data_IF_213544864385
#
_entry.id   IF_213544864385
#
_cell.length_a   1.000
_cell.length_b   1.000
_cell.length_c   1.000
_cell.angle_alpha   90.00
_cell.angle_beta   90.00
_cell.angle_gamma   90.00
#
_symmetry.space_group_name_H-M   'P 1'
#
loop_
_entity.id
_entity.type
_entity.pdbx_description
1 polymer ?
#
# COMPACT_ATOMS: atom_id res chain seq x y z
N UNK A 1 -8.61 -8.60 38.49
CA UNK A 1 -8.98 -8.21 37.19
C UNK A 1 -7.70 -8.47 36.28
N UNK A 2 -7.19 -9.45 35.62
CA UNK A 2 -6.09 -10.02 34.35
C UNK A 2 -6.16 -8.86 33.24
N UNK A 3 -6.11 -7.61 33.10
CA UNK A 3 -5.64 -6.42 32.19
C UNK A 3 -4.72 -7.38 31.16
N UNK A 4 -4.84 -7.59 30.03
CA UNK A 4 -3.94 -8.11 29.22
C UNK A 4 -3.55 -7.18 29.13
N UNK A 5 -1.74 -7.34 29.33
CA UNK A 5 -1.35 -6.01 28.89
C UNK A 5 -1.18 -5.81 27.26
N UNK A 6 -1.63 -6.36 26.41
CA UNK A 6 -1.98 -5.70 24.90
C UNK A 6 -2.90 -4.91 24.98
N UNK A 7 -3.97 -5.06 25.57
CA UNK A 7 -5.52 -4.52 26.04
C UNK A 7 -5.13 -3.06 26.81
N UNK A 8 -4.01 -3.03 27.57
CA UNK A 8 -3.73 -1.95 28.14
C UNK A 8 -2.80 -0.80 27.45
N UNK A 9 -1.48 -1.58 26.34
CA UNK A 9 -1.12 -0.92 24.88
C UNK A 9 -2.16 -0.29 24.28
N UNK A 10 -2.94 -1.06 23.97
CA UNK A 10 -3.83 -0.25 23.06
C UNK A 10 -4.67 1.07 23.53
N UNK A 11 -4.99 1.09 24.67
CA UNK A 11 -6.03 1.79 25.61
C UNK A 11 -5.11 3.09 25.54
N UNK A 12 -3.32 2.69 26.26
CA UNK A 12 -2.27 3.94 25.98
C UNK A 12 -2.26 4.40 24.52
N UNK A 13 -2.45 4.07 23.52
CA UNK A 13 -2.24 4.37 22.26
C UNK A 13 -2.92 5.25 21.55
N UNK A 14 -4.77 4.51 22.40
CA UNK A 14 -5.58 5.19 21.39
C UNK A 14 -5.65 7.18 22.40
N UNK A 15 -5.43 6.98 23.88
CA UNK A 15 -5.20 8.25 24.73
C UNK A 15 -4.51 8.74 23.86
N UNK A 16 -3.18 8.46 23.61
CA UNK A 16 -2.00 9.41 22.81
C UNK A 16 -2.98 9.97 21.51
N UNK A 17 -3.40 9.33 20.69
CA UNK A 17 -3.66 9.39 19.30
C UNK A 17 -4.77 10.45 19.78
N UNK A 18 -5.68 10.40 20.82
CA UNK A 18 -7.22 11.04 21.04
C UNK A 18 -6.88 12.13 21.80
N UNK A 19 -5.65 12.35 22.10
CA UNK A 19 -4.89 13.93 23.01
C UNK A 19 -3.61 14.39 22.30
N UNK A 20 -3.35 14.11 20.84
CA UNK A 20 -2.63 14.76 19.45
C UNK A 20 -3.09 16.27 19.44
N UNK A 21 -2.05 17.38 19.72
CA UNK A 21 -1.60 18.48 19.56
C UNK A 21 -0.60 18.81 18.81
N UNK A 22 -0.63 20.54 18.21
CA UNK A 22 0.79 20.41 18.13
C UNK A 22 2.15 20.35 18.51
N UNK A 23 1.67 20.43 20.30
CA UNK A 23 2.66 20.66 20.86
C UNK A 23 3.43 19.48 21.40
N UNK A 24 2.56 17.93 21.65
CA UNK A 24 3.14 16.81 21.96
C UNK A 24 2.81 15.93 20.78
N UNK A 25 2.44 16.12 19.35
CA UNK A 25 2.93 15.40 18.25
C UNK A 25 4.23 14.90 18.48
N UNK A 26 5.60 15.39 18.62
CA UNK A 26 6.63 14.71 18.03
C UNK A 26 6.70 13.80 18.87
N UNK A 27 6.44 13.77 20.50
CA UNK A 27 6.78 13.09 21.82
C UNK A 27 5.84 12.01 21.80
N UNK A 28 4.55 12.54 21.27
CA UNK A 28 3.77 10.98 21.06
C UNK A 28 3.73 10.54 20.26
N UNK A 29 4.19 11.09 18.94
CA UNK A 29 4.50 9.93 17.47
C UNK A 29 5.73 8.76 18.10
N UNK A 30 7.04 9.54 18.79
CA UNK A 30 7.88 8.63 19.40
C UNK A 30 7.22 7.53 20.11
N UNK A 31 6.59 7.37 21.50
CA UNK A 31 5.86 6.66 21.71
C UNK A 31 5.01 6.01 21.40
N UNK A 32 3.91 6.02 20.41
CA UNK A 32 3.10 5.43 19.18
C UNK A 32 3.97 4.32 18.89
N UNK A 33 5.38 5.34 17.66
CA UNK A 33 6.09 4.33 17.27
C UNK A 33 7.13 2.82 17.93
N UNK A 34 7.61 3.26 19.29
CA UNK A 34 7.77 1.85 20.16
C UNK A 34 6.76 0.79 20.25
N UNK A 35 5.36 1.62 20.54
CA UNK A 35 4.54 0.22 20.72
C UNK A 35 3.60 -0.18 19.74
N UNK A 36 4.05 -0.17 18.46
CA UNK A 36 4.35 -1.30 17.35
C UNK A 36 3.43 -1.59 16.85
N UNK A 37 1.80 -1.24 16.96
CA UNK A 37 0.77 -1.99 16.73
C UNK A 37 -0.49 -1.17 15.60
N UNK A 38 -0.17 -0.90 14.95
CA UNK A 38 -1.14 -0.02 13.54
C UNK A 38 -2.43 -0.26 14.05
N UNK A 39 -2.57 -0.86 14.76
CA UNK A 39 -4.07 -1.46 15.45
C UNK A 39 -5.24 -0.42 15.60
N UNK A 40 -4.31 0.49 15.99
CA UNK A 40 -4.52 1.82 16.64
C UNK A 40 -4.90 3.21 16.47
N UNK A 41 -4.48 2.68 14.64
CA UNK A 41 -4.66 4.67 13.80
C UNK A 41 -6.14 4.64 12.94
N UNK A 42 -6.59 3.62 12.65
CA UNK A 42 -7.93 3.91 12.05
C UNK A 42 -9.33 4.46 13.04
N UNK A 43 -9.19 4.58 14.49
CA UNK A 43 -10.24 5.19 14.77
C UNK A 43 -10.58 6.52 15.02
N UNK A 44 -9.78 7.22 13.62
CA UNK A 44 -9.79 8.63 13.51
C UNK A 44 -10.83 8.60 12.46
N UNK A 45 -12.27 8.68 12.69
CA UNK A 45 -13.51 8.80 12.26
C UNK A 45 -13.11 9.40 11.00
N UNK A 46 -13.61 8.14 9.99
CA UNK A 46 -13.61 8.83 8.48
C UNK A 46 -15.23 9.21 8.16
N UNK A 47 -15.56 9.66 9.06
CA UNK A 47 -16.55 10.38 9.21
C UNK A 47 -17.06 12.14 8.86
N UNK A 48 -15.60 12.82 8.60
CA UNK A 48 -15.34 14.02 8.44
C UNK A 48 -15.05 14.42 6.64
N UNK A 49 -15.30 15.19 6.04
CA UNK A 49 -15.58 15.34 4.40
C UNK A 49 -14.37 15.96 4.71
N UNK A 50 -13.19 15.63 5.20
CA UNK A 50 -12.17 15.57 5.03
C UNK A 50 -11.42 17.32 5.26
N UNK A 51 -12.14 17.70 5.67
CA UNK A 51 -12.15 18.73 6.61
C UNK A 51 -12.19 19.41 8.21
N UNK A 52 -11.36 18.02 8.64
CA UNK A 52 -10.88 18.16 9.85
C UNK A 52 -10.30 19.53 10.65
N UNK A 53 -11.02 20.47 11.72
CA UNK A 53 -10.65 21.40 12.02
C UNK A 53 -10.15 20.86 13.60
N UNK A 54 -8.86 21.64 14.23
CA UNK A 54 -8.53 21.13 15.46
C UNK A 54 -7.57 20.16 15.70
N UNK A 55 -8.39 18.60 16.25
CA UNK A 55 -7.90 17.65 17.28
C UNK A 55 -7.80 16.96 15.84
N UNK A 56 -8.54 16.39 15.33
CA UNK A 56 -8.98 15.65 14.37
C UNK A 56 -7.87 16.00 12.94
N UNK A 57 -7.62 17.24 12.92
CA UNK A 57 -6.28 17.73 11.47
C UNK A 57 -4.90 16.44 12.00
N UNK A 58 -4.53 16.67 13.08
CA UNK A 58 -3.39 15.88 13.82
C UNK A 58 -3.58 14.47 13.95
N UNK A 59 -4.50 14.07 14.20
CA UNK A 59 -4.91 12.37 13.93
C UNK A 59 -4.81 12.19 12.58
N UNK A 60 -5.50 12.52 11.59
CA UNK A 60 -5.42 13.09 10.09
C UNK A 60 -4.07 12.90 9.48
N UNK A 61 -3.62 13.62 10.03
CA UNK A 61 -2.27 13.94 9.58
C UNK A 61 -1.40 13.35 9.86
N UNK A 62 -0.90 12.04 11.47
CA UNK A 62 -0.53 11.06 11.86
C UNK A 62 -0.55 10.20 11.08
N UNK A 63 -2.16 9.82 11.23
CA UNK A 63 -2.28 8.31 10.27
C UNK A 63 -1.78 8.56 8.63
N UNK A 64 -2.00 9.99 8.59
CA UNK A 64 -1.73 10.24 6.72
C UNK A 64 -0.33 9.69 6.83
N UNK A 65 0.80 10.06 7.66
CA UNK A 65 2.24 9.62 7.74
C UNK A 65 2.26 8.45 7.82
N UNK A 66 1.50 7.41 8.94
CA UNK A 66 1.42 6.20 8.75
C UNK A 66 1.35 5.53 8.04
N UNK A 67 0.41 5.67 7.34
CA UNK A 67 -0.13 4.72 6.28
C UNK A 67 1.03 4.92 4.90
N UNK A 68 2.12 6.24 4.52
CA UNK A 68 2.91 5.87 3.89
C UNK A 68 4.32 5.57 4.21
N UNK A 69 4.36 5.39 5.47
CA UNK A 69 5.17 5.08 6.09
C UNK A 69 4.74 3.10 6.11
N UNK A 70 3.94 3.19 5.76
CA UNK A 70 3.74 1.04 6.66
C UNK A 70 3.28 0.74 4.69
N UNK A 71 3.39 1.18 3.61
CA UNK A 71 3.46 0.78 2.44
C UNK A 71 4.48 -0.12 2.01
N UNK A 72 5.81 0.70 2.73
CA UNK A 72 6.98 -0.14 2.32
C UNK A 72 6.99 -1.15 3.20
N UNK A 73 6.51 -1.70 4.08
CA UNK A 73 6.63 -2.45 5.02
C UNK A 73 6.35 -3.79 4.31
N UNK A 74 6.99 -5.05 4.91
CA UNK A 74 6.87 -6.54 4.65
C UNK A 74 5.13 -7.23 5.22
N UNK A 75 4.89 -6.11 5.95
CA UNK A 75 3.82 -6.76 7.04
C UNK A 75 2.65 -5.95 6.52
N UNK A 76 2.50 -4.89 5.35
CA UNK A 76 1.99 -3.75 5.01
C UNK A 76 0.46 -4.64 4.78
N UNK A 77 0.03 -5.85 3.95
CA UNK A 77 -0.66 -6.48 3.68
C UNK A 77 -1.77 -6.86 4.93
N UNK A 78 -0.95 -7.74 5.32
CA UNK A 78 -1.64 -8.44 6.94
C UNK A 78 -2.30 -7.14 7.79
N UNK A 79 -1.67 -6.01 7.49
CA UNK A 79 -1.65 -4.86 9.23
C UNK A 79 -2.98 -4.24 8.18
N UNK A 80 -2.61 -3.85 7.33
CA UNK A 80 -4.29 -2.99 6.73
C UNK A 80 -4.99 -3.53 6.60
N UNK A 81 -5.32 -5.04 6.56
CA UNK A 81 -6.32 -5.68 6.15
C UNK A 81 -6.86 -6.21 8.26
N UNK A 82 -6.27 -6.74 8.71
CA UNK A 82 -6.57 -6.54 10.25
C UNK A 82 -7.26 -5.35 10.96
N UNK A 83 -6.27 -3.96 10.16
CA UNK A 83 -6.95 -3.24 10.88
C UNK A 83 -8.45 -2.73 10.35
N UNK A 84 -8.79 -2.66 9.49
CA UNK A 84 -10.28 -2.57 8.23
C UNK A 84 -10.81 -3.41 8.67
N UNK A 85 -10.28 -4.87 8.79
CA UNK A 85 -11.87 -6.34 9.35
C UNK A 85 -11.75 -6.14 10.85
N UNK A 86 -10.82 -5.74 11.50
CA UNK A 86 -11.64 -5.46 13.19
C UNK A 86 -11.03 -4.27 13.57
N UNK A 87 -11.89 -3.44 13.43
CA UNK A 87 -12.24 -1.88 13.95
C UNK A 87 -12.68 -2.13 15.59
N UNK A 88 -12.21 -0.95 16.24
CA UNK A 88 -12.23 -0.72 17.41
C UNK A 88 -13.67 -0.70 18.11
N UNK A 89 -13.93 -1.16 19.05
CA UNK A 89 -15.19 -1.00 19.54
C UNK A 89 -16.28 0.49 19.20
N UNK A 90 -15.42 1.40 19.35
CA UNK A 90 -15.81 2.65 19.28
C UNK A 90 -16.16 3.21 17.99
N UNK A 91 -15.53 2.95 17.04
CA UNK A 91 -16.00 2.85 15.54
C UNK A 91 -17.07 2.73 14.53
N UNK A 92 -17.56 3.03 14.23
CA UNK A 92 -19.02 3.15 13.75
C UNK A 92 -18.87 2.79 11.94
N UNK A 93 -17.90 4.00 11.71
CA UNK A 93 -17.39 4.10 10.09
C UNK A 93 -16.79 3.48 9.01
N UNK A 94 -15.94 2.25 9.86
CA UNK A 94 -15.78 1.35 8.77
C UNK A 94 -16.05 0.26 8.38
N UNK A 95 -17.27 0.32 7.61
CA UNK A 95 -18.45 -0.51 7.41
C UNK A 95 -17.60 -1.04 5.97
N UNK A 96 -18.19 -2.03 5.48
CA UNK A 96 -17.63 -2.66 4.34
C UNK A 96 -18.34 -2.18 3.37
N UNK A 97 -17.99 -1.38 2.43
CA UNK A 97 -19.03 -0.70 1.29
C UNK A 97 -18.30 -0.25 0.23
N UNK A 98 -18.98 -0.07 -0.92
CA UNK A 98 -18.19 0.95 -1.61
C UNK A 98 -17.41 2.11 -1.90
N UNK A 99 -18.37 2.86 -1.00
CA UNK A 99 -17.98 4.28 -0.72
C UNK A 99 -16.78 3.93 0.42
N UNK A 100 -16.14 3.37 0.87
CA UNK A 100 -15.23 2.88 1.74
C UNK A 100 -13.79 3.35 1.17
N UNK A 101 -13.73 3.04 -0.07
CA UNK A 101 -12.35 3.82 -0.90
C UNK A 101 -11.95 4.63 -1.31
N UNK A 102 -13.20 5.48 -1.95
CA UNK A 102 -13.22 6.36 -2.00
C UNK A 102 -13.07 7.90 -0.34
N UNK A 103 -13.41 7.15 0.40
CA UNK A 103 -12.70 8.19 1.49
C UNK A 103 -11.57 7.76 2.15
N UNK A 104 -11.20 6.64 1.82
CA UNK A 104 -9.94 6.25 2.94
C UNK A 104 -9.07 6.84 1.56
N UNK A 105 -9.11 7.00 0.00
CA UNK A 105 -8.58 7.89 -0.79
C UNK A 105 -8.39 9.28 -0.80
N UNK A 106 -9.81 10.00 0.44
CA UNK A 106 -9.97 11.47 0.57
C UNK A 106 -9.29 11.58 1.62
N UNK A 107 -9.15 10.75 3.06
CA UNK A 107 -9.00 11.75 4.31
C UNK A 107 -7.49 11.05 4.12
N UNK A 108 -6.98 10.36 3.36
CA UNK A 108 -5.18 9.70 3.22
C UNK A 108 -4.66 10.57 2.49
N UNK A 109 -5.14 10.99 1.49
CA UNK A 109 -4.87 11.67 0.30
C UNK A 109 -3.79 10.91 -0.44
N UNK A 110 -4.20 9.54 -0.77
CA UNK A 110 -3.57 8.87 -1.65
C UNK A 110 -3.52 9.26 -3.16
N UNK A 111 -2.11 9.45 -3.61
CA UNK A 111 -2.18 9.28 -5.04
C UNK A 111 -3.05 7.87 -5.61
N UNK A 112 -2.50 8.46 -7.08
CA UNK A 112 -3.33 7.40 -7.58
C UNK A 112 -2.53 5.87 -7.66
N UNK A 113 -1.37 6.16 -7.32
CA UNK A 113 -0.16 4.36 -7.61
C UNK A 113 -1.09 4.32 -5.34
N UNK A 114 -1.01 4.36 -4.82
CA UNK A 114 -0.91 4.20 -3.72
C UNK A 114 -2.68 3.88 -3.49
N UNK A 115 -3.43 4.30 -4.11
CA UNK A 115 -4.98 4.07 -4.16
C UNK A 115 -5.02 2.41 -4.40
N UNK A 116 -3.87 2.66 -5.47
CA UNK A 116 -4.51 0.94 -6.23
C UNK A 116 -3.72 0.14 -5.46
N UNK A 117 -2.52 0.46 -4.84
CA UNK A 117 -1.93 -0.56 -3.48
C UNK A 117 -2.69 -1.17 -2.60
N UNK A 118 -3.68 -0.44 -2.07
CA UNK A 118 -4.28 0.13 -0.97
C UNK A 118 -5.75 -1.35 -0.98
N UNK A 119 -5.83 -0.77 -2.32
CA UNK A 119 -7.30 -1.97 -3.01
C UNK A 119 -6.44 -2.69 -3.38
N UNK A 120 -5.36 -3.56 -3.52
CA UNK A 120 -4.74 -4.53 -3.74
C UNK A 120 -4.18 -5.34 -2.42
N UNK A 121 -4.43 -4.68 -1.46
CA UNK A 121 -3.95 -5.03 -0.14
C UNK A 121 -5.08 -5.64 -0.02
N UNK A 122 -6.08 -4.55 0.04
CA UNK A 122 -7.56 -5.45 0.77
C UNK A 122 -8.15 -6.35 -0.41
N UNK A 123 -7.91 -6.88 -1.21
CA UNK A 123 -8.05 -8.10 -1.80
C UNK A 123 -7.35 -9.08 -0.85
N UNK A 124 -6.72 -9.27 0.19
CA UNK A 124 -6.50 -10.30 1.08
C UNK A 124 -7.01 -9.91 2.55
N UNK A 125 -8.42 -9.41 2.50
CA UNK A 125 -8.89 -8.95 3.78
C UNK A 125 -9.98 -10.36 4.21
N UNK A 126 -10.22 -10.87 5.30
CA UNK A 126 -10.73 -11.75 6.39
C UNK A 126 -12.27 -12.07 5.16
N UNK A 127 -13.50 -10.25 5.27
CA UNK A 127 -14.50 -9.58 4.68
C UNK A 127 -14.57 -10.19 3.22
N UNK A 128 -15.44 -10.97 2.82
CA UNK A 128 -15.77 -11.38 1.73
C UNK A 128 -16.36 -10.24 0.82
N UNK A 129 -16.90 -9.12 0.92
CA UNK A 129 -17.95 -8.18 0.59
C UNK A 129 -16.91 -7.21 0.60
N UNK A 130 -15.99 -6.83 1.56
CA UNK A 130 -14.94 -5.96 0.80
C UNK A 130 -13.67 -6.62 -0.01
N UNK A 131 -13.77 -7.84 0.16
CA UNK A 131 -13.19 -7.89 -1.29
C UNK A 131 -13.55 -8.03 -2.61
N UNK A 132 -14.74 -8.28 -2.36
CA UNK A 132 -15.43 -7.71 -3.43
C UNK A 132 -15.51 -6.42 -4.51
N UNK A 133 -16.00 -5.34 -3.22
CA UNK A 133 -15.34 -4.12 -3.51
C UNK A 133 -13.99 -3.84 -3.56
N UNK A 134 -13.25 -4.06 -3.61
CA UNK A 134 -11.51 -3.78 -3.40
C UNK A 134 -11.24 -4.56 -5.01
N UNK A 135 -12.17 -5.47 -5.73
CA UNK A 135 -11.54 -6.19 -6.89
C UNK A 135 -12.08 -4.74 -7.68
N UNK A 136 -13.39 -4.78 -7.16
CA UNK A 136 -14.30 -3.27 -8.55
C UNK A 136 -13.35 -2.18 -8.18
N UNK A 137 -12.81 -1.78 -7.26
CA UNK A 137 -12.27 -0.58 -7.21
C UNK A 137 -11.03 -1.06 -8.45
N UNK A 138 -10.09 -1.99 -7.76
CA UNK A 138 -8.70 -1.99 -8.50
C UNK A 138 -9.22 -2.31 -10.10
N UNK A 139 -10.16 -2.73 -10.73
CA UNK A 139 -10.66 -2.93 -11.86
C UNK A 139 -11.04 -1.32 -12.37
N UNK A 140 -11.22 -0.64 -11.77
CA UNK A 140 -11.65 0.55 -12.10
C UNK A 140 -9.95 1.86 -12.39
N UNK A 141 -9.15 1.25 -11.28
CA UNK A 141 -8.25 2.46 -10.74
C UNK A 141 -6.99 1.80 -11.85
N UNK A 142 -6.61 0.36 -11.47
CA UNK A 142 -5.35 0.21 -11.78
C UNK A 142 -5.58 0.00 -13.42
N UNK A 143 -6.33 -0.30 -14.14
CA UNK A 143 -5.97 0.25 -16.11
C UNK A 143 -5.96 1.58 -16.03
N UNK A 144 -6.59 2.89 -15.38
CA UNK A 144 -6.08 4.33 -15.64
C UNK A 144 -5.31 4.77 -15.35
N UNK A 145 -3.90 4.22 -14.65
CA UNK A 145 -2.78 4.18 -13.70
C UNK A 145 -2.44 3.89 -14.65
N UNK A 146 -1.90 2.71 -14.92
CA UNK A 146 -1.12 2.26 -15.96
C UNK A 146 -0.98 3.41 -17.56
N UNK A 147 -2.36 3.55 -18.05
CA UNK A 147 -2.53 4.35 -18.81
C UNK A 147 -1.70 5.91 -18.79
N UNK A 148 -1.88 6.62 -17.41
CA UNK A 148 -1.91 7.49 -16.92
C UNK A 148 0.09 7.70 -17.05
N UNK A 149 0.55 6.70 -16.95
CA UNK A 149 2.09 6.23 -16.41
C UNK A 149 2.62 5.93 -18.31
N UNK A 150 1.78 5.76 -18.98
CA UNK A 150 2.24 5.42 -20.66
C UNK A 150 2.37 6.35 -21.21
N UNK A 151 1.08 6.82 -21.02
CA UNK A 151 1.12 8.45 -21.18
C UNK A 151 1.53 9.46 -20.96
N UNK A 152 2.54 9.29 -19.80
CA UNK A 152 3.03 10.97 -19.50
C UNK A 152 4.30 10.81 -20.04
N UNK A 153 4.35 9.81 -20.54
CA UNK A 153 6.04 9.46 -20.93
C UNK A 153 5.54 10.34 -22.28
N UNK A 154 4.73 10.85 -23.07
CA UNK A 154 4.82 11.20 -23.96
C UNK A 154 5.06 12.70 -24.20
N UNK A 155 4.84 13.26 -22.43
CA UNK A 155 4.89 13.85 -22.43
C UNK A 155 5.64 14.89 -21.02
N UNK A 156 6.75 15.45 -21.10
CA UNK A 156 8.13 15.25 -19.89
C UNK A 156 7.53 16.18 -18.74
N UNK A 157 6.33 16.20 -18.53
CA UNK A 157 5.56 16.58 -16.76
C UNK A 157 4.85 16.06 -16.20
N UNK A 158 4.80 15.64 -15.54
CA UNK A 158 3.69 15.23 -14.36
C UNK A 158 3.20 14.64 -13.70
N UNK A 159 3.57 14.58 -12.55
CA UNK A 159 3.23 13.98 -11.35
C UNK A 159 2.71 11.97 -11.07
N UNK A 160 2.93 11.70 -11.70
CA UNK A 160 2.95 10.15 -12.01
C UNK A 160 3.63 8.81 -12.35
N UNK A 161 5.22 9.61 -12.00
CA UNK A 161 6.50 8.74 -12.19
C UNK A 161 6.13 7.60 -11.45
N UNK A 162 6.51 6.50 -11.57
CA UNK A 162 6.82 5.50 -10.54
C UNK A 162 8.49 5.42 -10.30
N UNK A 163 9.19 6.36 -10.74
CA UNK A 163 10.33 6.44 -9.92
C UNK A 163 10.26 6.88 -8.56
N UNK A 164 9.87 7.46 -7.89
CA UNK A 164 9.77 8.56 -6.76
C UNK A 164 9.18 7.06 -5.38
N UNK A 165 8.72 6.43 -5.99
CA UNK A 165 7.81 5.06 -5.31
C UNK A 165 9.15 4.27 -4.51
N UNK A 166 8.49 3.25 -4.10
CA UNK A 166 9.65 2.65 -2.95
C UNK A 166 9.46 1.20 -3.79
N UNK A 167 10.59 0.77 -4.08
CA UNK A 167 10.76 -0.59 -4.77
C UNK A 167 9.79 -1.87 -4.93
N UNK A 168 9.18 -1.90 -3.72
CA UNK A 168 8.46 -2.62 -2.63
C UNK A 168 7.15 -2.71 -3.57
N UNK A 169 6.63 -1.30 -3.37
CA UNK A 169 5.65 -1.19 -4.09
C UNK A 169 5.07 -1.59 -5.78
N UNK A 170 6.10 -1.12 -6.10
CA UNK A 170 6.52 -1.79 -7.85
C UNK A 170 6.60 -2.81 -7.58
N UNK A 171 7.73 -3.61 -7.26
CA UNK A 171 7.44 -5.14 -7.19
C UNK A 171 5.91 -5.51 -6.68
N UNK A 172 5.10 -5.30 -5.63
CA UNK A 172 3.63 -6.04 -5.33
C UNK A 172 3.23 -5.41 -6.83
N UNK A 173 2.59 -3.84 -7.06
CA UNK A 173 2.40 -4.23 -8.78
C UNK A 173 2.41 -4.71 -9.62
N UNK A 174 3.81 -5.37 -9.45
CA UNK A 174 4.12 -6.13 -10.89
C UNK A 174 4.20 -7.63 -10.37
N UNK A 175 3.87 -8.12 -9.29
CA UNK A 175 3.53 -9.28 -9.23
C UNK A 175 2.31 -9.56 -9.58
N UNK A 176 1.39 -8.65 -8.78
CA UNK A 176 -0.40 -8.68 -9.72
C UNK A 176 -0.31 -8.77 -11.16
N UNK A 177 0.45 -7.92 -11.49
CA UNK A 177 -0.11 -7.68 -12.65
C UNK A 177 0.19 -9.30 -13.90
N UNK A 178 1.81 -9.79 -13.29
CA UNK A 178 2.16 -11.20 -14.14
C UNK A 178 1.90 -11.94 -13.48
N UNK A 179 1.37 -12.42 -12.13
CA UNK A 179 0.94 -13.51 -11.47
C UNK A 179 -0.60 -13.58 -10.69
N UNK A 180 -1.49 -12.64 -11.13
CA UNK A 180 -2.48 -12.29 -10.54
C UNK A 180 -3.39 -13.15 -10.95
N UNK A 181 -5.06 -13.37 -11.01
CA UNK A 181 -6.14 -13.85 -11.79
C UNK A 181 -5.98 -13.26 -12.65
N UNK A 182 -5.99 -13.53 -14.44
CA UNK A 182 -6.48 -13.21 -15.59
C UNK A 182 -7.97 -12.56 -15.96
N UNK A 183 -7.83 -11.55 -16.04
CA UNK A 183 -9.04 -10.57 -15.73
C UNK A 183 -10.44 -9.93 -14.90
N UNK A 184 -9.67 -10.64 -13.76
CA UNK A 184 -9.56 -9.64 -12.22
C UNK A 184 -9.01 -8.07 -12.53
N UNK A 185 -8.39 -8.10 -12.69
CA UNK A 185 -7.68 -6.85 -12.82
C UNK A 185 -7.94 -5.49 -13.99
N UNK A 186 -9.13 -5.85 -14.56
CA UNK A 186 -9.18 -5.12 -15.84
C UNK A 186 -8.42 -4.45 -16.92
N UNK A 187 -7.27 -5.19 -16.85
CA UNK A 187 -6.37 -4.53 -17.61
C UNK A 187 -6.11 -5.49 -18.45
N UNK A 188 -5.89 -5.24 -20.24
CA UNK A 188 -5.48 -6.15 -21.29
C UNK A 188 -4.15 -6.12 -21.30
N UNK A 189 -3.70 -7.69 -22.13
CA UNK A 189 -2.83 -7.88 -22.57
C UNK A 189 -1.59 -6.87 -22.85
N UNK A 190 -2.06 -6.22 -23.85
CA UNK A 190 -1.54 -5.02 -25.03
C UNK A 190 -1.37 -3.69 -24.05
N UNK A 191 -1.89 -3.49 -23.09
CA UNK A 191 -1.62 -2.21 -21.89
C UNK A 191 -0.20 -3.01 -20.80
N UNK A 192 -0.58 -4.14 -20.52
CA UNK A 192 0.39 -4.87 -19.63
C UNK A 192 1.61 -4.64 -20.50
N UNK A 193 1.80 -4.89 -21.41
CA UNK A 193 2.95 -5.17 -22.24
C UNK A 193 3.61 -3.04 -22.57
N UNK A 194 2.66 -2.66 -23.14
CA UNK A 194 3.01 -1.06 -22.81
C UNK A 194 3.17 -0.45 -22.00
N UNK A 195 3.19 -0.83 -20.27
CA UNK A 195 3.48 -0.75 -19.53
C UNK A 195 5.05 -1.26 -19.23
N UNK A 196 4.75 -2.47 -19.11
CA UNK A 196 6.24 -3.17 -19.24
C UNK A 196 7.31 -2.22 -20.39
N UNK A 197 7.29 -2.27 -21.40
CA UNK A 197 8.40 -1.46 -21.90
C UNK A 197 8.72 -0.11 -21.22
N UNK A 198 7.72 0.92 -21.35
CA UNK A 198 7.69 2.12 -21.04
C UNK A 198 8.20 1.50 -19.36
N UNK A 199 8.20 0.68 -18.48
CA UNK A 199 9.09 0.42 -17.27
C UNK A 199 10.76 0.41 -17.36
N UNK A 200 10.50 -0.98 -18.00
CA UNK A 200 11.88 -1.37 -18.52
C UNK A 200 13.21 -0.08 -19.48
N UNK A 201 12.51 0.86 -19.96
CA UNK A 201 12.93 2.01 -20.11
C UNK A 201 13.79 2.69 -18.96
N UNK A 202 12.81 2.77 -17.95
CA UNK A 202 12.59 3.85 -16.76
C UNK A 202 13.77 2.87 -15.37
N UNK A 203 13.74 1.89 -16.08
CA UNK A 203 14.47 0.61 -14.99
C UNK A 203 15.24 0.18 -15.90
N UNK A 204 16.30 0.34 -16.21
CA UNK A 204 17.19 0.07 -17.54
C UNK A 204 18.11 -0.95 -16.66
N UNK A 205 18.53 -2.79 -17.84
CA UNK A 205 18.82 -3.38 -16.68
C UNK A 205 20.11 -3.15 -15.81
N UNK A 206 20.89 -2.83 -15.78
CA UNK A 206 22.20 -2.42 -15.37
C UNK A 206 21.66 -1.34 -14.02
N UNK A 207 20.95 -0.83 -14.36
CA UNK A 207 20.04 0.12 -12.71
C UNK A 207 18.96 -0.60 -12.37
N UNK A 208 18.92 -1.59 -12.68
CA UNK A 208 17.35 -1.80 -12.34
C UNK A 208 17.64 -3.00 -11.06
N UNK A 209 16.85 -2.45 -9.91
CA UNK A 209 16.92 -3.04 -8.78
C UNK A 209 16.82 -4.70 -8.63
N UNK A 210 17.52 -5.09 -7.82
CA UNK A 210 17.55 -6.90 -8.07
C UNK A 210 15.89 -7.77 -7.94
N UNK A 211 15.37 -7.06 -7.17
CA UNK A 211 13.87 -7.79 -6.92
C UNK A 211 13.21 -7.49 -8.20
N UNK A 212 13.21 -6.46 -9.08
CA UNK A 212 12.49 -6.31 -9.81
C UNK A 212 13.17 -6.95 -11.23
N UNK A 213 13.82 -7.32 -11.23
CA UNK A 213 15.42 -8.00 -12.38
C UNK A 213 14.10 -9.21 -13.08
N UNK A 214 14.03 -9.69 -12.07
CA UNK A 214 13.25 -11.13 -12.46
C UNK A 214 11.93 -11.15 -13.04
N UNK A 215 10.91 -9.68 -12.65
CA UNK A 215 9.90 -9.50 -13.07
C UNK A 215 9.45 -8.86 -14.36
N UNK A 216 11.12 -8.05 -14.80
CA UNK A 216 11.05 -7.01 -15.99
C UNK A 216 12.08 -7.73 -17.11
N UNK A 217 12.54 -8.81 -16.65
CA UNK A 217 13.44 -9.53 -17.67
C UNK A 217 13.64 -11.19 -17.30
N UNK A 218 12.73 -11.81 -17.36
CA UNK A 218 12.22 -13.25 -17.27
C UNK A 218 13.13 -14.46 -17.96
N UNK A 219 13.69 -13.69 -19.25
CA UNK A 219 14.31 -14.54 -20.33
C UNK A 219 15.73 -14.85 -19.81
N UNK A 220 16.13 -13.23 -18.99
CA UNK A 220 17.47 -13.80 -18.79
C UNK A 220 18.22 -14.61 -16.79
N UNK A 221 17.02 -14.93 -16.73
CA UNK A 221 17.36 -16.29 -15.54
C UNK A 221 18.76 -16.85 -15.57
N UNK A 222 19.91 -16.51 -14.51
CA UNK A 222 20.95 -16.60 -14.08
C UNK A 222 21.24 -18.20 -14.74
N UNK A 223 21.05 -18.71 -15.59
CA UNK A 223 22.33 -20.15 -15.73
C UNK A 223 23.74 -19.28 -16.11
N UNK A 224 24.06 -19.74 -14.51
CA UNK A 224 25.35 -19.67 -13.75
C UNK A 224 25.63 -20.24 -12.48
N UNK A 225 25.10 -21.46 -12.06
CA UNK A 225 25.20 -22.07 -11.31
C UNK A 225 25.68 -23.59 -11.90
N UNK A 226 26.04 -23.55 -13.19
CA UNK A 226 26.61 -24.75 -13.89
C UNK A 226 27.63 -24.79 -13.89
N UNK A 227 28.72 -23.84 -13.26
CA UNK A 227 30.12 -23.66 -13.58
C UNK A 227 30.95 -23.75 -12.06
N UNK A 228 30.17 -24.78 -10.60
CA UNK A 228 30.72 -25.31 -9.48
C UNK A 228 31.19 -26.49 -9.24
N UNK A 229 31.48 -27.16 -10.64
CA UNK A 229 32.24 -28.77 -10.73
C UNK A 229 33.02 -28.28 -11.51
N UNK A 230 34.43 -27.96 -11.02
CA UNK A 230 35.81 -28.48 -11.87
C UNK A 230 35.64 -29.88 -12.07
N UNK A 231 35.47 -30.53 -13.37
CA UNK A 231 36.15 -32.26 -13.78
C UNK A 231 36.90 -32.38 -12.65
N UNK A 232 36.94 -33.13 -11.44
CA UNK A 232 37.84 -33.63 -10.82
C UNK A 232 38.14 -34.93 -11.82
N UNK A 233 39.17 -34.96 -13.07
CA UNK A 233 39.40 -35.99 -13.71
C UNK A 233 41.47 -35.90 -12.91
N UNK A 234 41.24 -36.74 -12.48
CA UNK A 234 42.96 -37.87 -12.72
C UNK A 234 42.40 -39.41 -11.46
#
# INVERSE_FOLDING_TARGET
MNLDSLSLALSQISYLVDNLTKKNYKASQQEIQHASLTLSLFPCGFSGDGKSSGKDFHQTQFLIQECVSLISKPNFISTLCYAIDNPLHYQKSLKPSAHLFTQLSKVLKLSKVQEVIFGLALLNSSNVDLRGFAAQFIKQKLPDLLRSYVDADLGGNQEGGFQDIAIEVLHLLLSHLLFGQKGASGVGQEQIDAFLKTLCRDFPQERCPVVLAPLLYPEKRDILMDRILPDSGS
#
